data_IF_359912420993
#
_entry.id   IF_359912420993
#
_cell.length_a   1.000
_cell.length_b   1.000
_cell.length_c   1.000
_cell.angle_alpha   90.00
_cell.angle_beta   90.00
_cell.angle_gamma   90.00
#
_symmetry.space_group_name_H-M   'P 1'
#
loop_
_entity.id
_entity.type
_entity.pdbx_description
1 polymer ?
#
# COMPACT_ATOMS: atom_id res chain seq x y z
N UNK A 1 19.32 6.96 21.71
CA UNK A 1 20.45 7.44 21.09
C UNK A 1 19.18 8.82 21.20
N UNK A 2 19.29 9.91 21.27
CA UNK A 2 18.88 11.40 21.03
C UNK A 2 18.55 11.99 19.84
N UNK A 3 17.07 11.53 19.38
CA UNK A 3 17.12 12.14 17.80
C UNK A 3 17.56 13.92 18.00
N UNK A 4 17.91 13.96 16.36
CA UNK A 4 18.16 15.42 16.32
C UNK A 4 17.95 16.10 14.88
N UNK A 5 17.55 16.83 14.25
CA UNK A 5 17.45 17.21 13.10
C UNK A 5 18.27 16.87 12.28
N UNK A 6 18.19 16.26 10.75
CA UNK A 6 18.95 15.91 9.78
C UNK A 6 18.05 15.44 8.55
N UNK A 7 18.90 15.01 7.60
CA UNK A 7 17.95 14.78 6.49
C UNK A 7 16.83 13.96 6.82
N UNK A 8 17.28 12.76 7.72
CA UNK A 8 16.47 11.71 7.96
C UNK A 8 14.86 12.17 9.04
N UNK A 9 15.93 13.22 10.02
CA UNK A 9 14.65 13.36 11.48
C UNK A 9 14.16 14.69 10.81
N UNK A 10 13.11 15.48 11.06
CA UNK A 10 12.52 16.52 11.22
C UNK A 10 11.87 16.92 12.54
N UNK A 11 12.55 17.48 13.65
CA UNK A 11 12.79 17.62 14.95
C UNK A 11 11.66 19.10 15.03
N UNK A 12 10.37 18.83 15.22
CA UNK A 12 9.49 20.53 15.00
C UNK A 12 8.92 20.72 16.55
N UNK A 13 8.67 22.37 16.56
CA UNK A 13 8.04 22.43 17.36
C UNK A 13 6.72 23.73 17.49
N UNK A 14 5.83 23.61 17.42
CA UNK A 14 5.11 24.85 17.33
C UNK A 14 4.09 24.76 18.37
N UNK A 15 4.08 26.28 18.86
CA UNK A 15 3.12 26.74 20.04
C UNK A 15 3.63 25.65 21.21
N UNK A 16 2.77 24.73 21.68
CA UNK A 16 2.54 23.69 22.58
C UNK A 16 2.67 22.35 21.32
N UNK A 17 2.87 22.33 20.54
CA UNK A 17 3.11 20.74 19.84
C UNK A 17 4.48 20.53 19.20
N UNK A 18 4.67 19.24 19.48
CA UNK A 18 5.99 18.55 18.85
C UNK A 18 5.88 17.34 18.30
N UNK A 19 6.77 17.62 17.27
CA UNK A 19 6.68 16.62 15.96
C UNK A 19 7.83 16.23 15.45
N UNK A 20 8.11 14.70 15.37
CA UNK A 20 9.18 14.14 14.86
C UNK A 20 8.88 13.81 13.25
N UNK A 21 9.14 13.76 12.49
CA UNK A 21 8.94 13.48 10.97
C UNK A 21 10.24 12.51 10.69
N UNK A 22 9.83 11.22 10.25
CA UNK A 22 10.76 10.56 10.03
C UNK A 22 10.71 10.37 8.15
N UNK A 23 11.49 11.09 7.71
CA UNK A 23 11.66 11.22 6.19
C UNK A 23 11.94 9.41 5.55
N UNK A 24 11.60 9.35 4.24
CA UNK A 24 11.85 8.69 3.56
C UNK A 24 11.81 6.89 4.03
N UNK A 25 11.40 6.40 5.05
CA UNK A 25 10.99 5.34 6.20
C UNK A 25 11.57 4.37 5.45
N UNK A 26 12.08 3.42 5.90
CA UNK A 26 13.11 2.37 5.55
C UNK A 26 12.91 0.93 6.80
N UNK A 27 13.04 -0.04 6.53
CA UNK A 27 12.26 -1.22 7.26
C UNK A 27 13.05 -0.89 9.02
N UNK A 28 14.52 -0.59 8.82
CA UNK A 28 15.66 -0.12 9.65
C UNK A 28 15.24 0.84 10.72
N UNK A 29 14.20 1.48 10.40
CA UNK A 29 13.59 2.58 11.01
C UNK A 29 12.76 2.45 12.01
N UNK A 30 11.72 1.20 11.31
CA UNK A 30 10.87 0.62 12.42
C UNK A 30 11.43 0.32 14.18
N UNK A 31 10.55 0.38 15.13
CA UNK A 31 11.04 0.16 16.37
C UNK A 31 10.31 1.40 16.93
N UNK A 32 10.79 1.50 18.42
CA UNK A 32 10.23 1.72 19.81
C UNK A 32 11.03 3.82 19.41
N UNK A 33 9.88 4.58 19.73
CA UNK A 33 10.20 6.18 19.91
C UNK A 33 9.61 6.41 20.88
N UNK A 34 10.59 7.58 21.88
CA UNK A 34 10.38 8.22 22.84
C UNK A 34 10.36 9.66 23.20
N UNK A 35 9.43 10.18 22.94
CA UNK A 35 9.04 11.68 23.40
C UNK A 35 9.29 11.76 25.29
N UNK A 36 10.52 12.58 25.90
CA UNK A 36 10.53 12.66 27.25
C UNK A 36 10.32 14.35 27.10
N UNK A 37 9.29 14.60 28.51
CA UNK A 37 9.00 15.94 28.69
C UNK A 37 9.27 15.93 30.73
N UNK A 38 10.13 16.81 31.26
CA UNK A 38 9.89 16.64 32.88
C UNK A 38 9.73 15.59 33.45
N UNK A 39 11.02 14.22 32.91
CA UNK A 39 10.52 12.97 33.56
C UNK A 39 9.99 12.27 32.95
N UNK A 40 8.57 13.00 32.46
CA UNK A 40 7.48 11.84 32.21
C UNK A 40 7.93 11.47 30.66
N UNK A 41 7.17 10.04 30.08
CA UNK A 41 7.43 9.61 28.87
C UNK A 41 5.97 9.06 27.65
N UNK A 42 6.54 9.36 27.09
CA UNK A 42 5.25 9.16 26.17
C UNK A 42 6.35 7.54 24.49
N UNK A 43 5.71 6.62 24.67
CA UNK A 43 6.40 6.00 23.71
C UNK A 43 5.63 5.18 22.68
N UNK A 44 6.08 5.37 21.03
CA UNK A 44 5.45 5.04 20.06
C UNK A 44 5.90 4.32 19.35
N UNK A 45 5.34 2.78 18.55
CA UNK A 45 5.93 2.00 18.19
C UNK A 45 5.95 2.29 16.10
N UNK A 46 6.60 2.21 15.68
CA UNK A 46 6.43 2.49 14.33
C UNK A 46 7.07 1.27 13.84
N UNK A 47 5.66 0.90 12.95
CA UNK A 47 5.91 -0.49 12.08
C UNK A 47 5.33 -0.02 10.78
N UNK A 48 7.04 -0.80 9.45
CA UNK A 48 7.33 -0.32 8.44
C UNK A 48 6.56 -1.37 7.85
N UNK A 49 6.06 -1.74 7.33
CA UNK A 49 5.69 -2.28 6.04
C UNK A 49 5.59 -2.05 4.59
N UNK A 50 6.11 -2.87 3.79
CA UNK A 50 6.43 -2.62 2.09
C UNK A 50 5.05 -2.40 2.05
N UNK A 51 4.84 -1.53 1.05
CA UNK A 51 3.94 -2.03 -0.32
C UNK A 51 3.49 -3.03 -0.67
N UNK A 52 2.18 -3.44 0.16
CA UNK A 52 2.07 -4.45 -1.10
C UNK A 52 1.72 -4.34 -2.23
N UNK A 53 1.96 -5.27 -3.00
CA UNK A 53 1.40 -5.01 -4.49
C UNK A 53 -0.09 -5.40 -4.33
N UNK A 54 -0.77 -5.03 -5.11
CA UNK A 54 -1.96 -4.82 -5.35
C UNK A 54 -2.74 -6.37 -5.64
N UNK A 55 -1.86 -6.49 -6.69
CA UNK A 55 -1.83 -8.03 -7.68
C UNK A 55 -0.96 -8.78 -7.25
N UNK A 56 -0.98 -10.05 -7.54
CA UNK A 56 0.06 -11.34 -6.96
C UNK A 56 0.11 -12.33 -8.63
N UNK A 57 1.62 -13.19 -8.42
CA UNK A 57 1.93 -13.40 -9.22
C UNK A 57 1.68 -12.81 -11.01
N UNK A 58 1.50 -11.60 -10.84
CA UNK A 58 1.60 -10.64 -12.14
C UNK A 58 2.45 -11.53 -13.25
N UNK A 59 3.61 -12.39 -12.56
CA UNK A 59 4.40 -12.52 -13.56
C UNK A 59 3.88 -13.91 -14.77
N UNK A 60 2.96 -14.79 -14.00
CA UNK A 60 2.09 -15.67 -14.45
C UNK A 60 0.62 -15.25 -15.20
N UNK A 61 0.39 -14.28 -15.24
CA UNK A 61 -0.46 -13.99 -15.45
C UNK A 61 -0.31 -14.13 -17.36
N UNK A 62 -1.44 -14.83 -18.12
CA UNK A 62 -1.79 -14.97 -19.22
C UNK A 62 -2.30 -13.19 -19.85
N UNK A 63 -1.69 -12.51 -20.65
CA UNK A 63 -1.78 -10.97 -20.90
C UNK A 63 -2.47 -11.06 -22.71
N UNK A 64 -2.12 -12.25 -23.43
CA UNK A 64 -3.36 -12.84 -24.32
C UNK A 64 -3.71 -14.18 -24.75
N UNK A 65 -5.57 -13.85 -24.56
CA UNK A 65 -6.04 -14.67 -24.59
C UNK A 65 -7.02 -14.72 -26.04
N UNK A 66 -6.43 -16.01 -26.41
CA UNK A 66 -7.17 -16.40 -28.45
C UNK A 66 -8.07 -17.11 -27.76
N UNK A 67 -9.62 -16.63 -28.54
CA UNK A 67 -10.61 -17.42 -28.32
C UNK A 67 -11.47 -18.04 -29.48
N UNK A 68 -11.81 -18.91 -30.02
CA UNK A 68 -12.60 -19.24 -31.50
C UNK A 68 -14.06 -18.41 -31.34
N UNK A 69 -14.22 -18.04 -32.63
CA UNK A 69 -15.69 -17.36 -32.84
C UNK A 69 -16.88 -18.07 -31.69
N UNK A 70 -17.39 -17.42 -31.11
CA UNK A 70 -18.87 -18.36 -30.05
C UNK A 70 -18.56 -18.64 -29.33
N UNK A 71 -17.08 -19.52 -28.69
CA UNK A 71 -17.12 -19.72 -27.62
C UNK A 71 -16.84 -18.17 -26.25
N UNK A 72 -16.45 -18.59 -25.26
CA UNK A 72 -15.88 -18.05 -24.13
C UNK A 72 -14.69 -17.79 -23.65
N UNK A 73 -14.05 -16.51 -23.80
CA UNK A 73 -12.89 -16.11 -22.79
C UNK A 73 -12.34 -16.27 -21.55
N UNK A 74 -11.80 -16.22 -21.04
CA UNK A 74 -12.06 -16.15 -19.52
C UNK A 74 -10.47 -14.99 -19.25
N UNK A 75 -10.42 -14.10 -18.43
CA UNK A 75 -9.01 -13.06 -18.35
C UNK A 75 -9.13 -13.33 -16.71
N UNK A 76 -7.94 -13.60 -16.07
CA UNK A 76 -7.69 -13.87 -15.10
C UNK A 76 -6.70 -12.92 -14.11
N UNK A 77 -6.98 -12.73 -13.32
CA UNK A 77 -5.94 -12.01 -12.47
C UNK A 77 -5.82 -12.42 -10.48
N UNK A 78 -4.92 -12.48 -9.98
CA UNK A 78 -4.77 -12.40 -8.34
C UNK A 78 -4.48 -11.71 -7.93
N UNK A 79 -4.87 -11.36 -6.35
CA UNK A 79 -4.61 -9.84 -5.82
C UNK A 79 -4.29 -10.33 -4.56
N UNK A 80 -3.86 -9.43 -3.80
CA UNK A 80 -2.42 -10.17 -2.75
C UNK A 80 -3.62 -9.67 -1.25
N UNK A 81 -4.75 -9.26 -1.50
CA UNK A 81 -5.42 -9.43 -0.30
C UNK A 81 -7.20 -9.23 -0.79
N UNK A 82 -7.61 -10.18 0.31
CA UNK A 82 -9.37 -11.09 -0.41
C UNK A 82 -10.02 -9.66 -0.25
N UNK A 83 -9.97 -8.61 0.28
CA UNK A 83 -10.64 -8.06 0.03
C UNK A 83 -10.54 -7.09 -0.77
N UNK A 84 -9.82 -6.54 -1.85
CA UNK A 84 -9.82 -6.11 -3.16
C UNK A 84 -10.77 -6.27 -3.85
N UNK A 85 -10.86 -4.97 -4.00
CA UNK A 85 -11.94 -4.82 -5.09
C UNK A 85 -11.25 -4.31 -6.43
N UNK A 86 -11.79 -5.67 -7.90
CA UNK A 86 -11.31 -5.59 -8.60
C UNK A 86 -12.10 -5.02 -10.11
N UNK A 87 -11.64 -4.57 -10.89
CA UNK A 87 -13.24 -3.60 -11.97
C UNK A 87 -12.51 -4.25 -13.25
N UNK A 88 -13.23 -4.53 -14.00
CA UNK A 88 -13.15 -4.75 -15.41
C UNK A 88 -13.34 -4.19 -16.39
N UNK A 89 -12.59 -3.08 -17.25
CA UNK A 89 -12.56 -2.78 -18.31
C UNK A 89 -12.44 -3.20 -19.63
N UNK A 90 -13.20 -2.21 -21.05
CA UNK A 90 -13.37 -2.79 -22.32
C UNK A 90 -12.81 -1.54 -22.80
N UNK A 91 -11.90 -1.22 -23.41
CA UNK A 91 -11.83 0.14 -24.21
C UNK A 91 -12.19 1.56 -23.31
N UNK A 92 -11.35 1.14 -21.69
CA UNK A 92 -11.77 2.34 -21.30
C UNK A 92 -13.29 2.34 -20.51
N UNK A 93 -13.91 1.52 -20.83
CA UNK A 93 -15.75 1.37 -20.05
C UNK A 93 -15.53 0.78 -19.17
N UNK A 94 -16.24 0.65 -17.83
CA UNK A 94 -16.76 -0.14 -16.95
C UNK A 94 -17.24 -1.50 -17.17
N UNK A 95 -16.85 -2.61 -17.09
CA UNK A 95 -17.93 -3.87 -17.44
C UNK A 95 -18.54 -3.63 -16.15
N UNK A 96 -19.99 -4.33 -16.25
CA UNK A 96 -20.69 -4.90 -15.44
C UNK A 96 -21.58 -6.41 -15.51
N UNK A 97 -21.64 -6.58 -14.58
CA UNK A 97 -22.77 -8.26 -15.17
C UNK A 97 -23.74 -7.99 -15.59
N UNK A 98 -23.76 -8.95 -16.91
CA UNK A 98 -24.92 -9.13 -17.68
C UNK A 98 -25.30 -10.14 -18.53
N UNK A 99 -25.40 -10.45 -19.41
CA UNK A 99 -25.40 -11.65 -20.32
C UNK A 99 -24.39 -12.22 -20.56
N UNK A 100 -24.09 -10.87 -21.55
CA UNK A 100 -22.39 -11.14 -22.12
C UNK A 100 -21.06 -11.20 -21.03
N UNK A 101 -20.91 -10.25 -19.64
CA UNK A 101 -19.71 -10.40 -18.59
C UNK A 101 -20.54 -10.86 -17.68
N UNK A 102 -19.75 -11.68 -17.08
CA UNK A 102 -19.90 -12.68 -15.83
C UNK A 102 -18.82 -12.37 -15.18
N UNK A 103 -18.77 -11.12 -14.09
CA UNK A 103 -17.47 -10.35 -13.38
C UNK A 103 -17.89 -10.33 -11.80
#
# INVERSE_FOLDING_TARGET
>A
KLITSSKKFKVESEGKSRRLVVEQVEKKDAGEYTCEAAGQKLTFKVIVTEREDVFANQEKVQKEVKAVLTESATLSCEVAQAKTEVRWYKDGKLITSSKKFKV
#
